data_IF_394769590134
#
_entry.id   IF_394769590134
#
_cell.length_a   1.000
_cell.length_b   1.000
_cell.length_c   1.000
_cell.angle_alpha   90.00
_cell.angle_beta   90.00
_cell.angle_gamma   90.00
#
_symmetry.space_group_name_H-M   'P 1'
#
loop_
_entity.id
_entity.type
_entity.pdbx_description
1 polymer ?
#
# COMPACT_ATOMS: atom_id res chain seq x y z
N UNK A 1 19.65 -9.91 6.07
CA UNK A 1 18.73 -8.54 5.55
C UNK A 1 18.31 -8.24 6.55
N UNK A 2 17.77 -7.25 6.03
CA UNK A 2 17.38 -5.93 6.84
C UNK A 2 15.92 -6.15 7.27
N UNK A 3 15.68 -6.79 8.79
CA UNK A 3 14.07 -6.81 9.24
C UNK A 3 13.62 -5.79 8.68
N UNK A 4 12.62 -5.38 7.76
CA UNK A 4 11.55 -4.57 7.09
C UNK A 4 10.10 -4.51 8.31
N UNK A 5 9.83 -3.05 8.95
CA UNK A 5 8.95 -2.56 9.41
C UNK A 5 7.66 -3.13 9.08
N UNK A 6 6.53 -3.02 9.66
CA UNK A 6 4.93 -3.43 9.11
C UNK A 6 4.85 -2.74 7.87
N UNK A 7 4.72 -1.11 8.07
CA UNK A 7 4.76 -0.25 7.42
C UNK A 7 6.08 -0.48 5.76
N UNK A 8 6.69 -1.09 6.08
CA UNK A 8 7.72 -1.27 4.84
C UNK A 8 7.34 -2.63 3.89
N UNK A 9 6.66 -3.84 5.13
CA UNK A 9 6.09 -5.01 4.57
C UNK A 9 5.15 -4.31 3.54
N UNK A 10 4.18 -3.34 3.52
CA UNK A 10 3.10 -2.96 3.17
C UNK A 10 3.23 -2.39 1.52
N UNK A 11 4.52 -1.49 2.10
CA UNK A 11 4.68 -0.90 0.57
C UNK A 11 5.55 -1.43 -0.56
N UNK A 12 6.20 -2.27 0.57
CA UNK A 12 7.44 -3.48 -0.27
C UNK A 12 5.92 -4.28 -1.28
N UNK A 13 4.78 -4.67 -0.59
CA UNK A 13 3.91 -5.61 -1.35
C UNK A 13 3.42 -4.69 -2.61
N UNK A 14 2.60 -3.64 -2.23
CA UNK A 14 2.24 -2.61 -3.17
C UNK A 14 3.02 -2.38 -4.06
N UNK A 15 4.05 -2.28 -4.17
CA UNK A 15 5.47 -2.11 -4.81
C UNK A 15 6.03 -3.37 -6.17
N UNK A 16 5.53 -4.38 -5.40
CA UNK A 16 6.49 -5.43 -6.31
C UNK A 16 4.67 -5.82 -7.14
N UNK A 17 3.50 -5.85 -6.55
CA UNK A 17 2.50 -6.26 -7.44
C UNK A 17 2.03 -4.74 -8.47
N UNK A 18 3.12 -3.55 -8.40
CA UNK A 18 2.64 -2.59 -9.03
C UNK A 18 1.43 -1.72 -8.98
N UNK A 19 0.85 -2.33 -7.66
CA UNK A 19 -0.33 -1.18 -7.36
C UNK A 19 -0.15 -0.18 -7.15
N UNK A 20 0.97 0.76 -6.36
CA UNK A 20 1.83 1.56 -6.79
C UNK A 20 2.72 2.52 -7.49
N UNK A 21 2.73 3.27 -7.84
CA UNK A 21 3.64 3.60 -9.16
C UNK A 21 4.00 5.10 -8.77
N UNK A 22 5.54 5.13 -8.94
CA UNK A 22 5.72 6.38 -8.77
C UNK A 22 7.08 6.84 -10.07
N UNK A 23 6.35 7.90 -10.55
CA UNK A 23 7.08 8.70 -11.88
C UNK A 23 7.02 10.13 -11.42
N UNK A 24 8.21 10.44 -11.46
CA UNK A 24 8.71 12.02 -10.97
C UNK A 24 9.21 12.82 -12.08
N UNK A 25 9.33 12.51 -13.14
CA UNK A 25 10.13 12.77 -14.49
C UNK A 25 8.63 12.80 -15.46
N UNK A 26 8.17 11.69 -15.30
CA UNK A 26 6.57 11.62 -16.49
C UNK A 26 5.48 11.47 -15.66
N UNK A 27 4.67 12.74 -15.01
CA UNK A 27 3.99 12.56 -13.71
C UNK A 27 2.82 12.17 -14.27
N UNK A 28 1.87 10.81 -13.82
CA UNK A 28 0.67 10.98 -14.43
C UNK A 28 -0.29 12.04 -14.08
N UNK A 29 -1.52 12.15 -15.08
CA UNK A 29 -2.21 13.03 -14.80
C UNK A 29 -3.75 12.07 -14.43
N UNK A 30 -4.11 12.30 -13.80
CA UNK A 30 -5.58 12.22 -12.45
C UNK A 30 -6.62 12.34 -13.76
N UNK A 31 -8.05 11.82 -13.71
CA UNK A 31 -9.21 12.09 -14.12
C UNK A 31 -9.82 13.39 -14.07
N UNK A 32 -9.36 14.54 -12.87
CA UNK A 32 -9.58 15.69 -12.65
C UNK A 32 -8.81 16.74 -13.35
N UNK A 33 -7.49 16.05 -14.19
CA UNK A 33 -6.48 17.00 -14.59
C UNK A 33 -5.48 17.46 -13.70
N UNK A 34 -5.48 16.90 -12.04
CA UNK A 34 -4.43 17.21 -11.92
C UNK A 34 -2.94 16.29 -11.78
N UNK A 35 -1.58 17.02 -11.76
CA UNK A 35 -0.30 16.23 -12.12
C UNK A 35 0.09 15.34 -10.77
N UNK A 36 0.37 14.68 -10.61
CA UNK A 36 0.76 13.72 -9.94
C UNK A 36 2.16 12.62 -9.70
N UNK A 37 2.92 12.72 -9.04
CA UNK A 37 4.08 12.07 -9.31
C UNK A 37 4.09 10.27 -8.66
N UNK A 38 2.80 10.26 -8.07
CA UNK A 38 2.34 9.09 -7.82
C UNK A 38 0.85 8.83 -8.25
N UNK A 39 1.39 7.20 -8.69
CA UNK A 39 -0.41 6.91 -8.55
C UNK A 39 -0.93 5.49 -7.93
N UNK A 40 -1.61 5.30 -7.62
CA UNK A 40 -2.32 4.10 -6.61
C UNK A 40 -3.71 3.48 -7.08
N UNK A 41 -3.57 1.96 -7.75
CA UNK A 41 -4.71 1.39 -7.42
C UNK A 41 -4.63 0.02 -6.65
N UNK A 42 -5.25 0.19 -5.71
CA UNK A 42 -5.13 -0.76 -4.50
C UNK A 42 -6.48 -1.99 -5.14
N UNK A 43 -6.89 -1.84 -5.70
CA UNK A 43 -7.91 -3.22 -6.35
C UNK A 43 -7.43 -4.24 -7.25
N UNK A 44 -5.70 -3.62 -7.20
CA UNK A 44 -4.75 -4.69 -8.60
C UNK A 44 -4.75 -5.91 -7.50
N UNK A 45 -4.31 -5.25 -6.20
CA UNK A 45 -3.88 -6.43 -5.19
C UNK A 45 -4.87 -7.58 -4.74
N UNK A 46 -6.25 -7.27 -5.12
CA UNK A 46 -7.29 -8.43 -5.40
C UNK A 46 -6.52 -9.62 -5.77
N UNK A 47 -6.09 -9.37 -6.79
CA UNK A 47 -5.26 -10.46 -8.19
C UNK A 47 -4.20 -11.30 -7.29
N UNK A 48 -3.51 -10.91 -6.02
CA UNK A 48 -2.00 -11.29 -5.72
C UNK A 48 -2.73 -11.34 -4.03
N UNK A 49 -2.66 -12.98 -4.19
CA UNK A 49 -3.16 -13.55 -3.09
C UNK A 49 -2.27 -13.12 -1.20
N UNK A 50 -0.95 -13.16 -1.96
CA UNK A 50 -0.16 -13.11 -0.33
C UNK A 50 0.10 -11.62 -0.01
N UNK A 51 0.39 -10.74 -0.75
CA UNK A 51 0.34 -9.45 -0.42
C UNK A 51 -0.65 -9.11 -0.30
N UNK A 52 -2.19 -9.42 -0.98
CA UNK A 52 -3.34 -9.26 0.21
C UNK A 52 -3.18 -9.36 1.05
N UNK A 53 -2.90 -10.66 1.82
CA UNK A 53 -3.01 -10.91 2.56
C UNK A 53 -2.18 -10.38 3.87
N UNK A 54 -0.58 -9.87 3.68
CA UNK A 54 0.01 -9.18 4.40
C UNK A 54 -0.44 -7.99 4.47
N UNK A 55 -1.20 -6.83 3.09
CA UNK A 55 -1.95 -5.78 3.66
C UNK A 55 -3.09 -6.40 4.99
N UNK A 56 -3.89 -7.27 4.85
CA UNK A 56 -4.52 -7.55 5.71
C UNK A 56 -4.20 -7.59 7.05
N UNK A 57 -3.93 -8.20 7.23
CA UNK A 57 -2.76 -8.61 8.61
C UNK A 57 -2.00 -7.56 9.29
N UNK A 58 -1.67 -6.66 8.27
CA UNK A 58 -0.76 -5.32 8.85
C UNK A 58 -2.30 -4.27 9.30
N UNK A 59 -3.32 -4.41 8.43
CA UNK A 59 -4.26 -3.37 8.52
C UNK A 59 -5.19 -4.28 10.46
N UNK A 60 -5.55 -5.29 10.24
CA UNK A 60 -5.81 -6.05 11.73
C UNK A 60 -4.93 -5.64 12.81
N UNK A 61 -3.67 -5.62 12.77
CA UNK A 61 -2.65 -5.31 13.68
C UNK A 61 -2.48 -3.79 14.33
N UNK A 62 -2.81 -2.96 13.08
CA UNK A 62 -3.22 -1.06 13.52
C UNK A 62 -4.66 -1.29 14.22
N UNK A 63 -5.62 -2.25 13.71
CA UNK A 63 -7.13 -1.65 14.18
C UNK A 63 -6.59 -2.34 15.97
N UNK A 64 -6.03 -3.59 16.41
CA UNK A 64 -5.97 -4.07 17.36
C UNK A 64 -5.04 -3.26 18.37
N UNK A 65 -4.07 -2.40 17.60
CA UNK A 65 -3.07 -1.43 18.82
C UNK A 65 -4.14 -0.34 18.84
N UNK A 66 -4.69 0.16 18.05
CA UNK A 66 -5.60 1.63 18.33
C UNK A 66 -6.83 1.36 19.43
N UNK A 67 -7.62 -0.64 18.87
CA UNK A 67 -8.85 -0.81 19.65
C UNK A 67 -8.12 -1.10 21.23
N UNK A 68 -7.15 -1.02 21.85
CA UNK A 68 -6.70 -0.87 23.24
C UNK A 68 -6.81 1.00 23.79
N UNK A 69 -7.69 1.62 23.17
CA UNK A 69 -8.17 2.83 23.37
C UNK A 69 -9.71 2.75 23.81
N UNK A 70 -10.57 1.92 23.58
CA UNK A 70 -11.86 1.97 23.93
C UNK A 70 -12.06 -0.16 24.32
N UNK A 71 -12.19 -0.22 25.75
CA UNK A 71 -13.34 -0.86 26.61
C UNK A 71 -12.29 -1.46 27.55
#
# INVERSE_FOLDING_TARGET
MANLTLEEKVAKALFDVKAVKINVGEPFTFASGIKSPIYCDNRYVLGFSDERDTIVEAFVKVQKSRGKKSL
#
